data_IF_496897674982
#
_entry.id   IF_496897674982
#
_cell.length_a   1.000
_cell.length_b   1.000
_cell.length_c   1.000
_cell.angle_alpha   90.00
_cell.angle_beta   90.00
_cell.angle_gamma   90.00
#
_symmetry.space_group_name_H-M   'P 1'
#
loop_
_entity.id
_entity.type
_entity.pdbx_description
1 polymer ?
#
# COMPACT_ATOMS: atom_id res chain seq x y z
N UNK A 1 -4.15 -29.12 2.93
CA UNK A 1 -4.51 -28.05 3.80
C UNK A 1 -4.22 -26.54 2.71
N UNK A 2 -5.75 -25.29 2.97
CA UNK A 2 -5.30 -24.13 2.30
C UNK A 2 -3.98 -23.34 3.45
N UNK A 3 -3.80 -22.80 2.32
CA UNK A 3 -2.86 -21.97 3.00
C UNK A 3 -3.84 -20.64 3.59
N UNK A 4 -3.58 -20.20 4.78
CA UNK A 4 -4.36 -18.87 5.38
C UNK A 4 -3.95 -17.61 4.52
N UNK A 5 -3.04 -17.13 4.04
CA UNK A 5 -2.80 -16.39 3.10
C UNK A 5 -3.35 -16.43 1.58
N UNK A 6 -3.29 -17.48 1.14
CA UNK A 6 -4.05 -17.49 0.33
C UNK A 6 -5.43 -17.49 -0.05
N UNK A 7 -5.84 -17.19 0.79
CA UNK A 7 -7.49 -16.83 1.07
C UNK A 7 -7.56 -15.74 1.23
N UNK A 8 -6.18 -15.23 1.92
CA UNK A 8 -6.60 -13.11 2.45
C UNK A 8 -5.72 -12.31 0.99
N UNK A 9 -5.46 -12.99 0.08
CA UNK A 9 -4.56 -12.61 -0.85
C UNK A 9 -5.28 -11.30 -1.24
N UNK A 10 -6.32 -11.22 -1.68
CA UNK A 10 -7.00 -10.21 -2.11
C UNK A 10 -8.11 -9.25 -0.60
N UNK A 11 -7.98 -9.44 0.13
CA UNK A 11 -7.69 -8.70 1.11
C UNK A 11 -7.03 -8.02 2.14
N UNK A 12 -5.87 -8.76 1.67
CA UNK A 12 -4.22 -7.57 1.74
C UNK A 12 -4.23 -6.76 0.79
N UNK A 13 -4.12 -7.32 -0.30
CA UNK A 13 -4.57 -6.23 -1.37
C UNK A 13 -5.13 -5.03 -1.45
N UNK A 14 -6.52 -4.85 -0.79
CA UNK A 14 -7.54 -3.96 -0.65
C UNK A 14 -7.01 -3.07 0.75
N UNK A 15 -6.67 -3.43 1.77
CA UNK A 15 -5.85 -3.20 2.67
C UNK A 15 -4.96 -2.15 2.41
N UNK A 16 -4.00 -2.70 1.94
CA UNK A 16 -2.55 -1.89 1.25
C UNK A 16 -3.30 -0.89 0.22
N UNK A 17 -4.08 -0.96 -0.51
CA UNK A 17 -5.00 0.36 -1.41
C UNK A 17 -5.20 1.15 -0.54
N UNK A 18 -5.76 0.94 0.24
CA UNK A 18 -6.87 1.81 1.54
C UNK A 18 -5.43 2.68 2.35
N UNK A 19 -4.50 2.25 2.48
CA UNK A 19 -3.56 2.39 3.54
C UNK A 19 -2.58 3.50 2.46
N UNK A 20 -1.87 3.09 1.29
CA UNK A 20 -1.66 4.19 0.15
C UNK A 20 -2.51 5.29 -0.12
N UNK A 21 -3.76 4.70 -0.67
CA UNK A 21 -4.68 6.09 -0.47
C UNK A 21 -4.50 7.46 0.16
N UNK A 22 -4.00 7.27 1.64
CA UNK A 22 -4.16 8.47 2.64
C UNK A 22 -2.50 8.53 2.66
N UNK A 23 -1.64 8.02 2.29
CA UNK A 23 0.05 8.49 1.68
C UNK A 23 0.10 9.63 1.62
N UNK A 24 0.89 10.58 2.61
CA UNK A 24 0.96 11.68 2.44
C UNK A 24 2.33 11.95 1.82
N UNK A 25 2.67 11.93 0.78
CA UNK A 25 4.28 12.17 0.29
C UNK A 25 4.87 12.87 -1.16
N UNK A 26 3.37 14.19 -0.56
CA UNK A 26 3.44 14.66 -1.71
C UNK A 26 4.39 15.96 -1.60
N UNK A 27 5.06 16.63 -2.82
CA UNK A 27 5.92 17.51 -2.61
C UNK A 27 5.18 18.24 -4.30
N UNK A 28 4.90 19.57 -4.15
CA UNK A 28 4.20 20.31 -5.56
C UNK A 28 5.19 19.37 -6.87
N UNK A 29 6.44 19.36 -6.95
CA UNK A 29 7.17 18.75 -8.14
C UNK A 29 7.86 17.85 -7.55
N UNK A 30 7.89 16.47 -7.63
CA UNK A 30 9.30 15.56 -7.46
C UNK A 30 8.95 13.70 -7.71
N UNK A 31 10.23 13.20 -7.25
CA UNK A 31 9.73 11.59 -7.58
C UNK A 31 10.82 11.49 -6.04
N UNK A 32 9.61 10.45 -5.22
CA UNK A 32 10.53 9.88 -4.36
C UNK A 32 10.37 8.81 -4.35
N UNK A 33 11.35 7.84 -3.79
CA UNK A 33 10.82 6.67 -3.81
C UNK A 33 11.11 6.09 -2.24
N UNK A 34 10.18 5.34 -1.35
CA UNK A 34 10.26 4.90 -0.28
C UNK A 34 9.67 3.58 0.13
N UNK A 35 10.24 3.09 1.06
CA UNK A 35 10.11 1.29 1.61
C UNK A 35 9.52 1.67 3.22
N UNK A 36 8.28 1.02 3.14
CA UNK A 36 7.00 1.16 4.12
C UNK A 36 7.27 0.10 4.74
N UNK A 37 6.30 -0.28 6.13
CA UNK A 37 6.16 -1.42 6.25
C UNK A 37 4.47 -1.06 6.86
N UNK A 38 3.24 -1.64 6.22
CA UNK A 38 1.76 -1.65 6.83
C UNK A 38 1.82 -2.75 7.65
N UNK A 39 0.74 -1.92 9.00
CA UNK A 39 0.24 -3.01 9.74
C UNK A 39 -0.93 -3.19 9.45
N UNK A 40 -1.74 -4.26 8.95
CA UNK A 40 -3.22 -4.62 8.54
C UNK A 40 -3.77 -5.51 9.32
N UNK A 41 -4.87 -4.79 9.80
CA UNK A 41 -6.15 -5.96 9.96
C UNK A 41 -6.82 -6.81 9.38
N UNK A 42 -7.01 -7.60 9.39
CA UNK A 42 -7.90 -8.89 8.35
C UNK A 42 -8.71 -9.30 9.17
N UNK A 43 -9.77 -9.96 7.96
CA UNK A 43 -11.32 -10.40 8.27
C UNK A 43 -10.49 -11.92 9.14
N UNK A 44 -11.18 -12.64 10.12
CA UNK A 44 -11.19 -13.76 10.98
C UNK A 44 -10.30 -13.26 12.23
N UNK A 45 -9.60 -12.25 12.58
CA UNK A 45 -8.76 -12.04 13.45
C UNK A 45 -6.97 -12.17 13.18
N UNK A 46 -6.97 -12.27 12.16
CA UNK A 46 -5.71 -12.14 11.59
C UNK A 46 -5.10 -10.52 11.47
N UNK A 47 -3.84 -10.68 11.57
CA UNK A 47 -3.04 -9.27 11.44
C UNK A 47 -2.10 -9.65 10.92
N UNK A 48 -1.69 -8.82 10.18
CA UNK A 48 -0.50 -9.08 8.97
C UNK A 48 0.56 -7.58 8.62
N UNK A 49 1.94 -7.78 8.73
CA UNK A 49 2.66 -6.96 8.34
C UNK A 49 3.18 -6.83 6.82
N UNK A 50 3.19 -6.20 6.51
CA UNK A 50 3.50 -6.18 4.64
C UNK A 50 4.26 -4.93 4.35
N UNK A 51 5.70 -5.65 3.25
CA UNK A 51 7.04 -4.60 3.50
C UNK A 51 6.43 -4.14 1.94
N UNK A 52 6.48 -2.76 1.87
CA UNK A 52 6.14 -2.27 0.20
C UNK A 52 7.15 -1.32 0.17
N UNK A 53 7.61 -1.42 -1.20
CA UNK A 53 7.75 -0.46 -2.33
C UNK A 53 7.02 0.79 -2.48
N UNK A 54 7.61 1.89 -2.73
CA UNK A 54 6.44 2.43 -3.25
C UNK A 54 7.70 3.60 -4.23
N UNK A 55 7.12 4.22 -5.27
CA UNK A 55 7.44 5.18 -6.19
C UNK A 55 6.32 6.20 -6.41
N UNK A 56 6.62 7.85 -5.59
CA UNK A 56 5.98 8.56 -6.32
C UNK A 56 6.02 9.40 -7.06
N UNK A 57 5.48 9.99 -7.97
CA UNK A 57 5.58 10.52 -8.75
C UNK A 57 4.60 12.37 -8.45
N UNK A 58 4.96 12.81 -8.35
CA UNK A 58 4.27 14.25 -8.01
C UNK A 58 4.52 15.81 -9.48
N UNK A 59 3.24 16.61 -9.68
CA UNK A 59 3.51 17.26 -10.21
C UNK A 59 2.84 18.40 -10.15
N UNK A 60 3.04 19.97 -10.73
CA UNK A 60 1.59 21.45 -10.03
C UNK A 60 1.26 21.17 -11.39
N UNK A 61 -0.16 20.69 -11.65
CA UNK A 61 -1.05 21.83 -13.12
C UNK A 61 -0.89 23.43 -12.47
N UNK A 62 -1.22 23.57 -13.68
CA UNK A 62 -1.14 25.06 -13.78
C UNK A 62 -2.38 25.71 -13.66
N UNK A 63 -3.56 24.92 -13.40
CA UNK A 63 -4.80 24.79 -13.31
C UNK A 63 -5.10 25.49 -14.75
N UNK A 64 -6.46 26.44 -14.96
CA UNK A 64 -6.90 27.05 -15.97
C UNK A 64 -7.70 28.22 -15.36
N UNK A 65 -8.45 28.76 -16.04
CA UNK A 65 -9.15 30.00 -15.65
C UNK A 65 -10.70 29.68 -15.03
N UNK A 66 -11.06 28.62 -14.42
CA UNK A 66 -11.87 28.45 -13.85
C UNK A 66 -11.47 27.13 -12.59
N UNK A 67 -10.31 27.05 -12.77
CA UNK A 67 -9.78 25.89 -11.69
C UNK A 67 -8.49 26.10 -11.07
N UNK A 68 -8.29 26.67 -9.77
CA UNK A 68 -7.00 26.68 -9.37
C UNK A 68 -6.09 25.80 -9.10
N UNK A 69 -4.80 26.16 -9.39
CA UNK A 69 -3.51 25.12 -9.62
C UNK A 69 -3.61 24.07 -7.92
N UNK A 70 -3.50 22.87 -9.04
CA UNK A 70 -3.33 22.00 -7.82
C UNK A 70 -2.07 20.78 -7.71
N UNK A 71 -1.89 19.90 -6.84
CA UNK A 71 -0.71 18.94 -7.22
C UNK A 71 -1.66 17.78 -7.54
N UNK A 72 -1.05 17.11 -9.09
CA UNK A 72 -1.79 15.77 -8.94
C UNK A 72 -0.41 14.75 -8.77
N UNK A 73 -0.46 13.63 -8.34
CA UNK A 73 0.77 12.77 -8.47
C UNK A 73 0.07 11.02 -8.84
N UNK A 74 0.97 10.34 -8.49
CA UNK A 74 0.70 8.37 -9.05
C UNK A 74 1.60 7.81 -7.83
N UNK A 75 1.42 7.12 -7.27
CA UNK A 75 1.94 6.02 -6.43
C UNK A 75 1.84 5.19 -7.07
N UNK A 76 3.35 4.12 -7.19
CA UNK A 76 3.29 3.02 -8.13
C UNK A 76 3.62 2.18 -6.43
N UNK A 77 3.38 0.90 -6.47
CA UNK A 77 3.65 0.28 -5.09
C UNK A 77 4.14 -1.54 -4.89
N UNK A 78 4.12 -2.01 -4.92
CA UNK A 78 4.77 -3.49 -4.88
C UNK A 78 4.87 -4.47 -3.58
N UNK A 79 3.84 -5.10 -3.09
CA UNK A 79 4.12 -5.27 -1.68
C UNK A 79 5.39 -6.38 -2.16
N UNK A 80 6.52 -6.72 -1.22
CA UNK A 80 7.99 -7.87 -1.40
C UNK A 80 7.41 -9.21 -0.19
N UNK A 81 6.94 -8.51 1.19
CA UNK A 81 6.75 -9.61 2.10
C UNK A 81 6.09 -9.82 3.14
N UNK A 82 4.85 -10.30 3.37
CA UNK A 82 4.66 -10.39 4.26
C UNK A 82 4.57 -11.62 5.84
N UNK A 83 4.25 -10.91 7.16
CA UNK A 83 3.96 -11.76 8.00
C UNK A 83 2.72 -11.98 8.81
N UNK A 84 2.07 -13.10 8.62
CA UNK A 84 1.02 -13.36 9.57
C UNK A 84 0.74 -14.29 10.67
N UNK A 85 -0.09 -13.14 11.42
CA UNK A 85 -0.44 -13.87 12.80
C UNK A 85 -1.87 -13.55 13.18
N UNK A 86 -2.07 -14.07 14.48
CA UNK A 86 -3.38 -14.00 15.41
C UNK A 86 -3.25 -13.63 16.47
N UNK A 87 -3.90 -13.01 17.59
CA UNK A 87 -3.51 -13.30 18.70
C UNK A 87 -3.13 -13.88 19.69
N UNK A 88 -3.00 -15.20 19.53
CA UNK A 88 -3.09 -16.42 19.94
C UNK A 88 -1.65 -17.20 19.21
N UNK A 89 -0.92 -16.60 18.11
CA UNK A 89 -0.24 -16.72 17.51
C UNK A 89 1.12 -15.97 16.79
N UNK A 90 1.73 -16.19 17.84
CA UNK A 90 3.00 -14.96 16.93
C UNK A 90 3.29 -14.52 15.69
N UNK A 91 3.89 -16.07 14.97
CA UNK A 91 3.68 -15.90 13.34
C UNK A 91 3.16 -17.49 12.95
N UNK A 92 2.20 -17.33 11.95
CA UNK A 92 1.55 -18.51 11.60
C UNK A 92 2.13 -18.71 10.31
N UNK A 93 2.50 -17.94 9.10
CA UNK A 93 2.81 -17.93 7.88
C UNK A 93 3.79 -16.27 8.17
N UNK A 94 4.71 -16.76 7.07
CA UNK A 94 5.47 -15.45 6.68
C UNK A 94 5.83 -15.87 4.98
N UNK A 95 5.96 -15.30 4.45
CA UNK A 95 6.63 -15.33 2.85
C UNK A 95 6.63 -14.11 1.74
N UNK A 96 6.42 -14.36 0.68
CA UNK A 96 6.86 -13.18 -0.37
C UNK A 96 5.29 -12.69 -0.94
N UNK A 97 5.41 -11.72 -1.09
CA UNK A 97 4.26 -11.57 -2.47
C UNK A 97 4.24 -10.98 -2.95
N UNK A 98 3.41 -11.36 -4.08
CA UNK A 98 3.92 -10.43 -5.80
C UNK A 98 2.54 -9.99 -6.18
N UNK A 99 2.66 -8.68 -5.20
CA UNK A 99 1.48 -7.60 -5.75
C UNK A 99 1.81 -6.44 -6.18
N UNK A 100 1.00 -5.78 -6.71
CA UNK A 100 1.33 -4.29 -7.13
C UNK A 100 -0.09 -4.07 -7.41
N UNK A 101 0.11 -2.53 -7.32
CA UNK A 101 -0.69 -1.56 -7.79
C UNK A 101 -0.77 -0.13 -8.30
N UNK A 102 -1.30 0.53 -8.41
CA UNK A 102 -1.42 2.09 -8.70
C UNK A 102 -2.44 2.70 -8.22
N UNK A 103 -1.97 3.91 -7.07
CA UNK A 103 -3.27 5.06 -6.90
C UNK A 103 -2.67 6.11 -7.82
N UNK A 104 -3.66 6.90 -8.08
CA UNK A 104 -3.64 8.24 -8.89
C UNK A 104 -4.61 9.28 -8.26
N UNK A 105 -3.91 10.37 -7.67
CA UNK A 105 -4.40 11.95 -7.36
C UNK A 105 -4.43 13.03 -8.00
#
# INVERSE_FOLDING_TARGET
MERKIDNFIQDIKDAIEGEIEVYDGYEPEGEKEDTISLDLSLPGGFYAVVNIELSVSTWQDKGTYDIPPYVSGIIYWKAKDYNLWTEEYEYEEEGELDLSGKFTW
#
